data_IF_823635310832
#
_entry.id   IF_823635310832
#
_cell.length_a   1.000
_cell.length_b   1.000
_cell.length_c   1.000
_cell.angle_alpha   90.00
_cell.angle_beta   90.00
_cell.angle_gamma   90.00
#
_symmetry.space_group_name_H-M   'P 1'
#
loop_
_entity.id
_entity.type
_entity.pdbx_description
1 polymer ?
#
# COMPACT_ATOMS: atom_id res chain seq x y z
N UNK A 1 -9.07 -30.29 -19.52
CA UNK A 1 -8.54 -28.81 -18.08
C UNK A 1 -8.23 -27.40 -18.17
N UNK A 2 -7.61 -27.00 -18.93
CA UNK A 2 -7.49 -25.51 -19.66
C UNK A 2 -8.82 -24.64 -19.37
N UNK A 3 -9.38 -25.27 -20.31
CA UNK A 3 -11.27 -24.27 -20.87
C UNK A 3 -11.71 -24.20 -19.42
N UNK A 4 -12.41 -25.32 -18.40
CA UNK A 4 -12.91 -24.98 -17.29
C UNK A 4 -12.21 -24.73 -16.56
N UNK A 5 -10.52 -24.60 -16.25
CA UNK A 5 -10.08 -23.65 -15.01
C UNK A 5 -9.98 -22.01 -15.70
N UNK A 6 -10.63 -21.49 -16.80
CA UNK A 6 -10.29 -20.71 -17.36
C UNK A 6 -12.26 -19.83 -16.66
N UNK A 7 -12.83 -21.13 -17.07
CA UNK A 7 -14.66 -20.74 -16.94
C UNK A 7 -14.47 -20.21 -15.24
N UNK A 8 -13.86 -21.75 -14.86
CA UNK A 8 -13.80 -20.84 -13.01
C UNK A 8 -13.20 -20.15 -12.76
N UNK A 9 -12.38 -19.20 -12.66
CA UNK A 9 -11.40 -18.18 -12.71
C UNK A 9 -12.26 -17.29 -13.06
N UNK A 10 -13.11 -16.93 -14.14
CA UNK A 10 -13.94 -16.22 -14.70
C UNK A 10 -15.44 -16.12 -13.82
N UNK A 11 -16.00 -16.92 -12.61
CA UNK A 11 -16.81 -17.18 -12.21
C UNK A 11 -16.43 -16.54 -10.71
N UNK A 12 -15.35 -17.25 -11.03
CA UNK A 12 -14.56 -16.77 -9.05
C UNK A 12 -14.02 -15.53 -8.77
N UNK A 13 -13.92 -15.13 -9.61
CA UNK A 13 -13.04 -13.04 -9.93
C UNK A 13 -14.26 -12.50 -9.05
N UNK A 14 -15.83 -12.53 -9.47
CA UNK A 14 -16.29 -11.46 -8.37
C UNK A 14 -16.74 -11.74 -7.59
N UNK A 15 -16.68 -13.11 -6.96
CA UNK A 15 -16.66 -13.21 -5.46
C UNK A 15 -15.29 -13.29 -4.72
N UNK A 16 -14.79 -13.16 -4.80
CA UNK A 16 -13.31 -13.05 -4.35
C UNK A 16 -12.88 -11.35 -4.63
N UNK A 17 -13.52 -10.73 -5.56
CA UNK A 17 -13.69 -9.03 -5.15
C UNK A 17 -14.70 -8.53 -4.04
N UNK A 18 -16.06 -9.46 -3.99
CA UNK A 18 -16.41 -9.75 -2.68
C UNK A 18 -16.02 -9.60 -1.60
N UNK A 19 -15.38 -10.79 -1.42
CA UNK A 19 -14.98 -11.42 -0.39
C UNK A 19 -13.47 -9.71 0.24
N UNK A 20 -12.98 -9.58 -0.29
CA UNK A 20 -11.97 -8.46 -0.13
C UNK A 20 -12.50 -7.17 0.31
N UNK A 21 -13.61 -6.98 -0.59
CA UNK A 21 -14.14 -5.75 0.21
C UNK A 21 -15.34 -5.64 1.56
N UNK A 22 -16.04 -6.99 1.69
CA UNK A 22 -16.23 -7.39 2.69
C UNK A 22 -15.57 -7.31 3.81
N UNK A 23 -14.32 -7.33 3.75
CA UNK A 23 -13.25 -7.62 5.01
C UNK A 23 -12.41 -6.52 5.09
N UNK A 24 -12.38 -5.23 4.45
CA UNK A 24 -12.29 -4.32 4.13
C UNK A 24 -13.37 -3.38 4.99
N UNK A 25 -14.22 -3.73 4.89
CA UNK A 25 -15.93 -3.14 5.37
C UNK A 25 -16.01 -3.38 6.93
N UNK A 26 -15.56 -4.94 7.16
CA UNK A 26 -15.93 -5.44 8.66
C UNK A 26 -14.24 -5.09 9.44
N UNK A 27 -13.35 -4.65 8.79
CA UNK A 27 -12.29 -4.35 9.52
C UNK A 27 -12.42 -2.46 9.83
N UNK A 28 -13.08 -2.16 9.08
CA UNK A 28 -13.25 -0.54 9.33
C UNK A 28 -14.74 -0.74 10.06
N UNK A 29 -15.30 -1.33 10.12
CA UNK A 29 -16.83 -1.18 11.01
C UNK A 29 -15.89 -1.70 12.58
N UNK A 30 -15.36 -2.56 12.90
CA UNK A 30 -14.21 -3.20 14.18
C UNK A 30 -13.37 -1.91 14.69
N UNK A 31 -12.73 -0.78 13.58
CA UNK A 31 -12.02 0.39 13.96
C UNK A 31 -12.73 1.78 14.25
N UNK A 32 -13.88 1.48 13.50
CA UNK A 32 -15.09 2.65 14.33
C UNK A 32 -15.77 2.54 15.48
N UNK A 33 -16.54 1.24 15.36
CA UNK A 33 -16.69 1.04 16.70
C UNK A 33 -15.78 0.93 17.93
N UNK A 34 -14.79 0.85 18.18
CA UNK A 34 -13.16 1.31 18.85
C UNK A 34 -13.40 2.14 18.69
N UNK A 35 -13.18 3.24 17.54
CA UNK A 35 -13.11 5.16 17.94
C UNK A 35 -14.00 5.45 18.54
N UNK A 36 -15.20 5.13 17.98
CA UNK A 36 -16.71 6.48 18.55
C UNK A 36 -17.43 5.18 19.53
N UNK A 37 -16.74 4.33 20.10
CA UNK A 37 -17.40 3.92 21.61
C UNK A 37 -18.50 4.89 22.01
N UNK A 38 -19.90 4.47 22.62
CA UNK A 38 -20.42 5.33 23.57
C UNK A 38 -20.69 6.92 22.33
N UNK A 39 -20.62 7.03 21.11
CA UNK A 39 -21.18 8.75 20.70
C UNK A 39 -22.73 8.14 20.30
N UNK A 40 -23.59 7.35 21.09
CA UNK A 40 -24.82 7.26 20.51
C UNK A 40 -25.34 6.56 19.23
N UNK A 41 -24.60 6.64 18.75
CA UNK A 41 -24.55 5.74 17.06
C UNK A 41 -24.52 4.49 17.65
N UNK A 42 -24.41 3.79 18.12
CA UNK A 42 -23.67 2.27 18.35
C UNK A 42 -24.87 1.35 17.79
N UNK A 43 -26.00 1.50 17.24
CA UNK A 43 -26.56 1.07 16.35
C UNK A 43 -26.47 0.55 15.51
N UNK A 44 -26.18 1.66 14.31
CA UNK A 44 -25.81 2.31 13.09
C UNK A 44 -24.14 1.16 13.00
N UNK A 45 -23.21 1.61 13.94
CA UNK A 45 -22.28 0.62 14.01
C UNK A 45 -22.22 -0.68 13.91
N UNK A 46 -22.88 -1.29 14.56
CA UNK A 46 -23.05 -2.29 15.04
C UNK A 46 -24.19 -3.25 13.60
N UNK A 47 -24.64 -2.32 12.90
CA UNK A 47 -25.28 -3.09 12.02
C UNK A 47 -24.47 -2.93 10.90
N UNK A 48 -23.28 -1.75 10.87
CA UNK A 48 -22.51 -2.36 9.04
C UNK A 48 -21.60 -3.76 9.66
N UNK A 49 -21.27 -3.78 10.87
CA UNK A 49 -20.82 -5.43 11.19
C UNK A 49 -21.24 -5.73 10.76
N UNK A 50 -22.71 -6.04 10.97
CA UNK A 50 -23.40 -7.60 11.10
C UNK A 50 -23.49 -7.38 9.43
N UNK A 51 -23.91 -6.46 8.88
CA UNK A 51 -24.17 -6.38 6.84
C UNK A 51 -22.64 -7.00 6.61
N UNK A 52 -21.46 -6.49 6.76
CA UNK A 52 -20.45 -6.78 6.47
C UNK A 52 -19.77 -8.41 6.39
N UNK A 53 -20.29 -9.04 7.84
CA UNK A 53 -20.34 -10.42 8.35
C UNK A 53 -21.19 -10.88 7.02
N UNK A 54 -22.68 -10.63 6.64
CA UNK A 54 -23.69 -11.53 6.38
C UNK A 54 -22.64 -11.42 4.46
N UNK A 55 -22.54 -10.38 4.40
CA UNK A 55 -21.78 -10.36 2.88
C UNK A 55 -20.89 -11.46 2.76
N UNK A 56 -19.64 -11.68 3.70
CA UNK A 56 -18.38 -12.11 3.67
C UNK A 56 -19.12 -13.40 3.40
N UNK A 57 -20.16 -14.12 4.29
CA UNK A 57 -21.30 -15.50 4.76
C UNK A 57 -21.33 -15.56 3.30
N UNK A 58 -22.42 -14.93 2.56
CA UNK A 58 -22.60 -14.77 1.39
C UNK A 58 -21.74 -15.11 0.45
N UNK A 59 -20.86 -14.23 0.42
CA UNK A 59 -19.48 -14.16 -0.82
C UNK A 59 -18.77 -15.71 -0.68
N UNK A 60 -18.71 -16.03 0.60
CA UNK A 60 -17.70 -17.23 0.57
C UNK A 60 -18.99 -18.70 0.26
N UNK A 61 -19.88 -18.39 0.23
CA UNK A 61 -20.97 -19.84 0.49
C UNK A 61 -20.81 -19.96 -1.38
N UNK A 62 -20.96 -18.99 -1.83
CA UNK A 62 -20.99 -18.92 -3.24
C UNK A 62 -19.37 -19.52 -3.92
N UNK A 63 -18.39 -19.35 -3.14
CA UNK A 63 -17.29 -20.00 -3.79
C UNK A 63 -17.09 -21.06 -3.44
N UNK A 64 -17.55 -20.93 -2.18
CA UNK A 64 -17.63 -22.49 -2.22
C UNK A 64 -18.51 -23.69 -3.14
N UNK A 65 -20.05 -23.37 -3.37
CA UNK A 65 -20.61 -23.40 -4.79
C UNK A 65 -20.13 -23.95 -5.67
N UNK A 66 -19.47 -22.87 -6.35
CA UNK A 66 -18.96 -22.94 -7.75
C UNK A 66 -17.35 -23.67 -7.67
N UNK A 67 -17.09 -23.86 -6.48
CA UNK A 67 -15.51 -24.75 -5.99
C UNK A 67 -15.99 -26.36 -6.84
N UNK A 68 -17.53 -26.70 -5.83
CA UNK A 68 -17.92 -28.20 -5.97
C UNK A 68 -18.24 -27.86 -7.62
N UNK A 69 -18.99 -27.07 -8.17
CA UNK A 69 -19.73 -27.59 -9.35
C UNK A 69 -18.69 -27.60 -10.45
N UNK A 70 -17.58 -27.25 -10.15
CA UNK A 70 -15.95 -27.39 -11.44
C UNK A 70 -15.34 -28.40 -10.68
N UNK A 71 -15.27 -29.32 -10.04
CA UNK A 71 -14.92 -30.41 -9.69
C UNK A 71 -13.43 -30.18 -9.07
N UNK A 72 -13.26 -29.19 -8.54
CA UNK A 72 -11.93 -28.12 -8.24
C UNK A 72 -11.35 -28.52 -7.08
N UNK A 73 -10.68 -30.03 -6.88
CA UNK A 73 -10.71 -30.63 -5.77
C UNK A 73 -9.57 -29.86 -4.68
N UNK A 74 -8.49 -28.67 -4.79
CA UNK A 74 -7.97 -28.05 -3.99
C UNK A 74 -8.13 -26.98 -3.66
N UNK A 75 -9.90 -26.25 -3.85
CA UNK A 75 -9.98 -25.40 -3.18
C UNK A 75 -10.71 -26.17 -1.48
N UNK A 76 -9.54 -26.04 -0.51
CA UNK A 76 -9.98 -25.98 1.11
C UNK A 76 -10.49 -24.38 1.42
N UNK A 77 -11.82 -23.89 0.62
CA UNK A 77 -12.01 -23.24 1.10
C UNK A 77 -12.04 -22.15 2.82
N UNK A 78 -12.34 -21.00 2.32
CA UNK A 78 -11.90 -20.16 3.36
C UNK A 78 -12.63 -20.24 4.72
N UNK A 79 -12.76 -21.35 4.91
CA UNK A 79 -14.18 -22.19 5.93
C UNK A 79 -13.50 -21.12 7.32
N UNK A 80 -12.34 -21.17 7.65
CA UNK A 80 -11.82 -19.63 8.69
C UNK A 80 -12.89 -18.58 8.49
N UNK A 81 -12.46 -18.26 7.80
CA UNK A 81 -13.92 -16.33 6.97
C UNK A 81 -15.08 -16.98 7.59
N UNK A 82 -15.86 -18.28 6.99
CA UNK A 82 -16.83 -18.68 7.50
C UNK A 82 -17.18 -18.89 8.78
N UNK A 83 -16.22 -19.51 9.55
CA UNK A 83 -16.30 -19.42 10.93
C UNK A 83 -15.93 -17.67 11.65
N UNK A 84 -15.53 -16.91 11.14
CA UNK A 84 -15.43 -15.55 11.63
C UNK A 84 -16.50 -14.59 11.26
N UNK A 85 -16.98 -14.90 10.63
CA UNK A 85 -18.30 -14.29 9.95
C UNK A 85 -19.37 -14.61 10.99
N UNK A 86 -19.71 -15.93 11.43
CA UNK A 86 -20.69 -16.54 12.19
C UNK A 86 -20.53 -16.10 13.75
N UNK A 87 -18.98 -16.19 14.16
CA UNK A 87 -18.66 -15.55 15.27
C UNK A 87 -19.02 -13.90 15.50
N UNK A 88 -19.00 -13.83 14.40
CA UNK A 88 -19.42 -11.97 14.53
C UNK A 88 -21.01 -11.45 14.76
N UNK A 89 -21.48 -12.34 13.93
CA UNK A 89 -23.29 -12.36 13.59
C UNK A 89 -23.82 -12.95 15.26
N UNK A 90 -22.86 -14.08 15.35
CA UNK A 90 -23.55 -14.40 17.00
C UNK A 90 -22.83 -13.44 17.90
N UNK A 91 -21.65 -13.02 18.15
CA UNK A 91 -21.35 -11.87 19.07
C UNK A 91 -22.58 -10.31 18.94
N UNK A 92 -23.13 -9.85 18.01
CA UNK A 92 -23.70 -9.06 17.60
C UNK A 92 -25.04 -9.80 18.29
N UNK A 93 -25.86 -10.84 17.86
CA UNK A 93 -26.91 -11.02 18.34
C UNK A 93 -26.70 -11.22 20.15
N UNK A 94 -25.41 -11.76 20.15
CA UNK A 94 -25.55 -11.83 22.31
C UNK A 94 -25.21 -10.37 22.45
N UNK A 95 -25.08 -9.82 22.30
CA UNK A 95 -24.64 -7.69 22.51
C UNK A 95 -26.02 -7.43 22.45
N UNK A 96 -27.09 -8.09 21.22
CA UNK A 96 -28.24 -7.24 21.51
C UNK A 96 -29.22 -7.50 21.97
N UNK A 97 -28.96 -8.81 22.99
CA UNK A 97 -29.69 -9.49 23.62
C UNK A 97 -29.15 -9.00 25.21
N UNK A 98 -28.57 -8.57 25.55
CA UNK A 98 -27.27 -8.32 26.58
C UNK A 98 -28.09 -7.00 26.95
N UNK A 99 -27.52 -6.47 28.68
CA UNK A 99 -28.41 -5.72 29.71
C UNK A 99 -27.85 -4.10 28.84
N UNK A 100 -26.86 -3.72 28.30
CA UNK A 100 -26.75 -2.98 27.79
C UNK A 100 -27.55 -2.78 26.21
N UNK A 101 -28.95 -1.88 26.49
CA UNK A 101 -29.59 -2.07 25.27
C UNK A 101 -29.38 -0.88 23.94
N UNK A 102 -27.95 -1.72 23.17
CA UNK A 102 -28.09 -1.04 22.03
C UNK A 102 -28.79 -0.90 20.97
N UNK A 103 -29.63 -2.13 20.70
CA UNK A 103 -30.98 -2.50 20.20
C UNK A 103 -32.13 -1.96 20.83
N UNK A 104 -33.35 -1.64 20.02
CA UNK A 104 -34.83 -1.32 20.44
C UNK A 104 -35.40 -2.54 20.46
N UNK A 105 -35.89 -2.81 21.84
CA UNK A 105 -36.77 -4.16 21.52
C UNK A 105 -37.68 -4.33 20.39
N UNK A 106 -38.10 -5.58 20.00
CA UNK A 106 -37.82 -6.35 19.22
C UNK A 106 -37.13 -6.15 17.47
N UNK A 107 -36.18 -5.51 17.76
CA UNK A 107 -35.63 -5.12 16.51
C UNK A 107 -35.35 -6.16 15.63
N UNK A 108 -34.87 -7.66 15.68
CA UNK A 108 -34.68 -8.17 15.36
C UNK A 108 -35.85 -9.10 14.75
N UNK A 109 -36.84 -9.14 15.33
CA UNK A 109 -38.16 -9.09 14.95
C UNK A 109 -38.77 -8.85 13.24
N UNK A 110 -38.12 -7.63 13.12
CA UNK A 110 -38.47 -6.64 12.08
C UNK A 110 -37.77 -6.73 10.52
N UNK A 111 -36.99 -8.13 10.88
CA UNK A 111 -35.89 -8.11 9.77
C UNK A 111 -36.21 -8.82 8.48
N UNK A 112 -37.56 -9.88 8.55
CA UNK A 112 -38.29 -10.06 7.42
C UNK A 112 -38.64 -9.02 6.43
N UNK A 113 -38.60 -7.30 7.20
CA UNK A 113 -39.39 -6.24 6.51
C UNK A 113 -38.53 -5.77 5.55
N UNK A 114 -38.77 -6.29 4.23
CA UNK A 114 -37.44 -5.20 3.21
C UNK A 114 -36.93 -3.68 3.12
N UNK A 115 -38.56 -2.91 3.76
CA UNK A 115 -38.06 -1.54 3.97
C UNK A 115 -37.31 -1.44 4.99
N UNK A 116 -37.61 -1.79 5.92
CA UNK A 116 -36.85 -1.93 7.11
C UNK A 116 -35.57 -1.97 7.13
N UNK A 117 -35.21 -2.83 6.30
CA UNK A 117 -34.26 -3.60 6.09
C UNK A 117 -32.91 -2.87 5.06
N UNK A 118 -33.80 -2.08 3.94
CA UNK A 118 -33.26 -0.80 3.02
C UNK A 118 -32.80 0.25 3.94
N UNK A 119 -33.61 0.59 5.29
CA UNK A 119 -33.63 1.48 5.76
C UNK A 119 -32.37 1.86 6.97
N UNK A 120 -32.54 0.73 7.66
CA UNK A 120 -30.89 0.04 8.45
C UNK A 120 -29.93 0.26 7.84
N UNK A 121 -29.91 -0.27 6.38
CA UNK A 121 -28.68 -0.32 5.29
C UNK A 121 -28.54 0.77 5.31
N UNK A 122 -29.35 1.56 4.53
CA UNK A 122 -28.99 3.49 4.27
C UNK A 122 -28.01 4.11 5.23
N UNK A 123 -28.93 3.68 6.70
CA UNK A 123 -28.61 4.58 8.20
C UNK A 123 -27.14 4.13 8.64
N UNK A 124 -27.09 2.68 8.41
CA UNK A 124 -25.83 2.36 8.41
C UNK A 124 -24.59 3.26 7.49
N UNK A 125 -24.58 2.63 6.14
CA UNK A 125 -23.77 3.04 5.06
C UNK A 125 -23.78 5.05 5.56
N UNK A 126 -24.53 5.39 5.68
CA UNK A 126 -24.26 7.26 6.00
C UNK A 126 -23.04 7.35 7.43
N UNK A 127 -23.62 6.75 8.50
CA UNK A 127 -22.93 7.01 9.34
C UNK A 127 -21.26 6.50 9.20
N UNK A 128 -21.14 5.23 8.49
CA UNK A 128 -19.79 4.87 7.60
C UNK A 128 -19.16 5.85 7.02
N UNK A 129 -19.65 6.54 5.82
CA UNK A 129 -19.90 7.85 5.13
C UNK A 129 -19.11 8.84 5.97
N UNK A 130 -19.47 9.04 7.11
CA UNK A 130 -19.70 10.40 7.88
C UNK A 130 -18.53 10.26 8.64
N UNK A 131 -17.96 9.00 9.46
CA UNK A 131 -16.84 8.39 9.92
C UNK A 131 -15.25 8.71 9.15
N UNK A 132 -15.91 8.25 7.96
CA UNK A 132 -14.61 8.55 6.90
C UNK A 132 -14.22 9.42 6.67
N UNK A 133 -15.34 10.57 6.17
CA UNK A 133 -14.70 12.41 5.94
C UNK A 133 -14.41 12.33 6.82
N UNK A 134 -15.02 12.22 8.20
CA UNK A 134 -14.37 12.95 9.38
C UNK A 134 -12.89 12.51 9.75
N UNK A 135 -12.65 11.09 9.48
CA UNK A 135 -11.18 10.63 9.48
C UNK A 135 -10.09 10.51 8.42
N UNK A 136 -10.88 11.71 7.21
CA UNK A 136 -10.14 11.80 5.95
C UNK A 136 -9.91 13.50 6.64
N UNK A 137 -10.61 14.53 6.96
CA UNK A 137 -9.94 15.55 7.41
C UNK A 137 -9.07 15.84 8.65
N UNK A 138 -9.32 15.18 9.39
CA UNK A 138 -8.57 14.78 10.63
C UNK A 138 -7.08 14.48 9.96
N UNK A 139 -7.46 13.66 9.25
CA UNK A 139 -5.83 12.97 8.32
C UNK A 139 -5.05 14.05 7.62
N UNK A 140 -5.97 15.09 7.05
CA UNK A 140 -5.47 16.54 6.20
C UNK A 140 -4.69 17.16 7.08
N UNK A 141 -5.51 17.43 8.40
CA UNK A 141 -4.98 18.92 9.43
C UNK A 141 -3.82 18.34 9.91
N UNK A 142 -3.98 16.60 10.01
CA UNK A 142 -2.36 16.25 10.60
C UNK A 142 -1.59 16.37 9.77
N UNK A 143 -1.49 16.16 8.63
CA UNK A 143 -0.48 15.83 7.99
C UNK A 143 -0.12 17.91 7.53
N UNK A 144 -1.07 18.78 7.18
CA UNK A 144 -0.96 19.91 7.06
C UNK A 144 0.21 20.74 8.09
N UNK A 145 -0.50 19.98 9.30
CA UNK A 145 0.17 20.50 10.93
C UNK A 145 1.39 20.58 10.79
N UNK A 146 1.91 19.47 10.34
CA UNK A 146 3.25 18.75 10.40
C UNK A 146 3.72 19.16 9.43
N UNK A 147 3.30 19.78 8.25
CA UNK A 147 4.20 20.45 7.37
C UNK A 147 4.26 22.07 7.55
N UNK A 148 3.38 22.70 8.05
CA UNK A 148 3.99 23.66 9.11
C UNK A 148 4.92 23.56 9.98
N UNK A 149 5.03 22.76 10.63
CA UNK A 149 5.98 22.19 11.97
C UNK A 149 7.34 21.91 11.49
N UNK A 150 7.30 21.56 10.23
CA UNK A 150 8.39 21.33 9.45
C UNK A 150 9.19 22.38 8.40
N UNK A 151 8.34 23.21 8.49
CA UNK A 151 8.73 24.60 7.70
C UNK A 151 9.02 25.27 8.65
N UNK A 152 8.64 25.40 9.90
CA UNK A 152 9.04 26.43 11.23
C UNK A 152 10.41 26.01 11.90
N UNK A 153 10.71 24.39 11.60
CA UNK A 153 11.84 24.35 11.53
C UNK A 153 13.19 24.47 11.26
N UNK A 154 12.69 24.57 9.76
CA UNK A 154 13.60 25.18 8.97
C UNK A 154 13.72 26.50 8.78
N UNK A 155 13.08 27.71 9.67
CA UNK A 155 13.01 28.79 9.54
C UNK A 155 13.85 29.25 10.52
N UNK A 156 13.71 28.09 11.92
CA UNK A 156 14.65 28.57 13.37
C UNK A 156 15.68 27.87 13.01
N UNK A 157 16.20 26.63 11.80
CA UNK A 157 17.87 26.38 12.18
C UNK A 157 18.07 27.20 10.98
N UNK A 158 17.67 27.73 10.12
CA UNK A 158 18.20 28.95 9.34
C UNK A 158 18.30 30.26 10.06
N UNK A 159 17.55 31.02 11.05
CA UNK A 159 18.11 31.83 11.63
C UNK A 159 19.18 31.71 12.76
N UNK A 160 19.19 30.67 13.22
CA UNK A 160 20.63 30.30 14.04
C UNK A 160 22.34 29.70 13.45
N UNK A 161 22.18 29.52 11.94
CA UNK A 161 23.01 29.53 10.99
C UNK A 161 23.34 30.66 10.37
N UNK A 162 22.38 31.90 10.23
CA UNK A 162 22.70 32.82 9.85
C UNK A 162 23.39 34.15 10.70
N UNK A 163 23.32 33.99 12.02
CA UNK A 163 23.92 34.63 13.43
C UNK A 163 25.65 34.05 13.55
N UNK A 164 25.91 32.93 13.49
CA UNK A 164 27.22 32.29 13.10
C UNK A 164 28.17 32.10 11.98
N UNK A 165 27.12 33.17 10.97
CA UNK A 165 27.70 33.43 9.36
C UNK A 165 28.61 34.82 9.37
N UNK A 166 27.97 35.45 10.23
CA UNK A 166 28.00 36.96 10.22
C UNK A 166 29.44 37.58 11.26
N UNK A 167 29.79 36.25 12.04
CA UNK A 167 30.84 36.58 12.71
C UNK A 167 32.12 35.81 11.85
N UNK A 168 32.01 34.92 10.87
CA UNK A 168 33.06 34.78 9.88
C UNK A 168 32.88 35.39 8.29
N UNK A 169 32.23 36.19 8.43
CA UNK A 169 32.34 36.68 6.89
C UNK A 169 33.21 38.26 6.88
N UNK A 170 34.14 38.56 7.28
CA UNK A 170 34.97 39.79 7.71
C UNK A 170 36.64 39.11 6.71
N UNK A 171 36.56 37.97 5.83
CA UNK A 171 37.61 37.75 5.26
C UNK A 171 37.40 36.95 3.68
N UNK A 172 37.54 37.39 2.81
CA UNK A 172 37.49 37.42 1.33
C UNK A 172 35.86 37.35 0.60
N UNK A 173 36.46 39.23 0.40
CA UNK A 173 35.63 39.58 -1.10
C UNK A 173 36.14 38.61 -2.36
N UNK A 174 35.16 38.77 -3.40
CA UNK A 174 35.39 38.90 -4.75
C UNK A 174 35.49 37.95 -6.02
N UNK A 175 33.66 37.05 -6.15
CA UNK A 175 33.46 37.01 -7.66
C UNK A 175 32.07 37.34 -7.88
N UNK A 176 31.59 38.39 -8.96
CA UNK A 176 30.29 38.35 -9.68
C UNK A 176 29.98 37.02 -10.46
N UNK A 177 28.69 36.90 -10.67
CA UNK A 177 27.42 37.69 -10.50
C UNK A 177 26.37 36.97 -11.10
N UNK A 178 25.08 36.56 -10.69
CA UNK A 178 23.61 36.63 -11.85
C UNK A 178 23.24 35.63 -12.12
N UNK A 179 21.59 36.17 -11.61
CA UNK A 179 20.61 35.39 -12.22
C UNK A 179 19.35 34.60 -10.91
N UNK A 180 18.68 35.08 -10.68
CA UNK A 180 17.51 34.50 -9.80
C UNK A 180 16.60 34.03 -10.91
N UNK A 181 15.31 33.02 -9.93
CA UNK A 181 14.28 32.61 -10.52
C UNK A 181 14.44 31.39 -11.58
N UNK A 182 14.15 29.93 -11.29
CA UNK A 182 13.36 29.35 -11.37
C UNK A 182 13.20 28.40 -10.81
N UNK A 183 12.34 27.95 -10.12
CA UNK A 183 11.28 26.92 -8.92
C UNK A 183 11.31 25.83 -10.34
N UNK A 184 11.04 24.35 -10.08
CA UNK A 184 10.91 23.21 -9.93
C UNK A 184 12.05 22.64 -11.26
N UNK A 185 12.61 21.31 -10.93
CA UNK A 185 13.14 20.50 -11.99
C UNK A 185 14.71 20.59 -11.34
N UNK A 186 15.04 20.26 -10.28
CA UNK A 186 16.88 19.98 -10.01
C UNK A 186 16.93 18.42 -9.58
N UNK A 187 16.63 17.67 -9.71
CA UNK A 187 16.96 16.13 -9.08
C UNK A 187 17.78 15.47 -9.97
N UNK A 188 18.63 15.95 -10.77
CA UNK A 188 19.55 15.07 -12.14
C UNK A 188 20.81 15.79 -12.70
N UNK A 189 21.15 16.89 -11.88
CA UNK A 189 22.46 17.46 -12.64
C UNK A 189 23.62 17.31 -11.39
N UNK A 190 24.59 16.66 -11.78
CA UNK A 190 26.04 16.71 -10.62
C UNK A 190 25.84 15.98 -9.77
N UNK A 191 25.02 14.61 -9.73
CA UNK A 191 25.60 13.99 -9.07
C UNK A 191 26.60 12.88 -9.58
N UNK A 192 28.36 13.07 -9.45
CA UNK A 192 29.07 12.81 -9.94
C UNK A 192 29.37 11.31 -9.29
N UNK A 193 29.66 9.65 -9.75
CA UNK A 193 29.67 8.54 -9.31
C UNK A 193 29.28 7.78 -7.79
N UNK A 194 28.98 7.08 -7.64
CA UNK A 194 28.22 6.70 -6.44
C UNK A 194 29.79 6.21 -5.75
N UNK A 195 30.05 6.65 -4.47
CA UNK A 195 30.86 6.01 -3.62
C UNK A 195 30.65 4.57 -3.65
N UNK A 196 31.95 3.80 -4.09
CA UNK A 196 31.55 2.51 -4.44
C UNK A 196 32.17 1.46 -3.09
N UNK A 197 31.31 0.49 -2.95
CA UNK A 197 31.30 -0.43 -1.78
C UNK A 197 31.52 -1.32 -2.24
N UNK A 198 31.94 -1.57 -3.18
CA UNK A 198 31.91 -3.23 -3.26
C UNK A 198 30.83 -4.07 -4.43
N UNK A 199 30.84 -4.76 -5.49
CA UNK A 199 30.10 -5.21 -5.98
C UNK A 199 28.67 -5.82 -5.89
N UNK A 200 27.19 -5.22 -6.59
CA UNK A 200 26.29 -5.49 -6.26
C UNK A 200 25.66 -6.36 -7.28
N UNK A 201 24.95 -7.66 -6.59
CA UNK A 201 23.84 -8.31 -7.64
C UNK A 201 23.01 -7.48 -8.62
N UNK A 202 23.67 -8.33 -10.06
CA UNK A 202 23.43 -7.41 -11.14
C UNK A 202 21.88 -8.32 -12.12
N UNK A 203 21.82 -9.18 -11.68
CA UNK A 203 21.59 -10.99 -12.66
C UNK A 203 20.14 -10.87 -11.79
N UNK A 204 18.94 -10.34 -11.30
CA UNK A 204 17.89 -10.59 -11.00
C UNK A 204 17.23 -11.18 -12.53
N UNK A 205 16.24 -12.82 -11.67
CA UNK A 205 15.36 -13.41 -12.80
C UNK A 205 14.29 -13.13 -12.33
N UNK A 206 13.64 -12.29 -13.09
CA UNK A 206 11.62 -12.35 -12.85
C UNK A 206 11.21 -13.56 -13.18
N UNK A 207 11.54 -14.59 -13.72
CA UNK A 207 11.51 -15.89 -13.48
C UNK A 207 11.09 -16.87 -12.31
N UNK A 208 12.66 -16.53 -11.90
CA UNK A 208 12.66 -17.12 -10.72
C UNK A 208 12.31 -16.26 -9.45
N UNK A 209 12.04 -15.06 -9.40
CA UNK A 209 11.02 -14.53 -8.32
C UNK A 209 9.71 -14.79 -8.43
N UNK A 210 8.96 -15.12 -9.68
CA UNK A 210 7.88 -15.82 -9.38
C UNK A 210 7.66 -17.04 -8.86
N UNK A 211 8.73 -18.00 -9.34
CA UNK A 211 8.76 -19.17 -8.63
C UNK A 211 8.84 -19.59 -7.32
N UNK A 212 10.10 -18.63 -6.71
CA UNK A 212 10.03 -18.55 -5.37
C UNK A 212 9.53 -17.95 -4.47
N UNK A 213 8.56 -17.15 -5.17
CA UNK A 213 7.70 -16.47 -4.50
C UNK A 213 6.62 -17.27 -4.17
N UNK A 214 6.16 -17.89 -5.41
CA UNK A 214 4.86 -18.79 -5.03
C UNK A 214 5.42 -20.17 -3.95
N UNK A 215 6.51 -20.95 -4.06
CA UNK A 215 7.29 -21.41 -3.16
C UNK A 215 7.51 -21.53 -2.00
N UNK A 216 7.46 -20.10 -1.98
CA UNK A 216 7.55 -19.54 -0.23
C UNK A 216 6.51 -18.96 0.27
N UNK A 217 5.30 -18.94 -0.63
CA UNK A 217 4.28 -18.28 -0.26
C UNK A 217 4.35 -17.00 0.27
N UNK A 218 4.95 -15.85 -0.44
CA UNK A 218 5.62 -14.62 -0.77
C UNK A 218 6.66 -14.09 0.64
N UNK A 219 6.68 -15.69 1.08
CA UNK A 219 8.73 -14.78 2.01
C UNK A 219 9.75 -14.72 1.06
N UNK A 220 9.80 -14.81 0.12
CA UNK A 220 11.30 -14.85 -0.96
C UNK A 220 11.12 -13.22 -1.44
N UNK A 221 9.27 -12.90 -1.68
CA UNK A 221 9.55 -11.28 -1.90
C UNK A 221 9.66 -10.74 -0.57
N UNK A 222 9.99 -10.91 0.29
CA UNK A 222 10.37 -10.08 1.79
C UNK A 222 11.94 -10.04 1.76
N UNK A 223 12.34 -11.02 1.31
CA UNK A 223 13.93 -11.60 1.15
C UNK A 223 14.57 -10.45 0.06
N UNK A 224 13.45 -9.98 -1.08
CA UNK A 224 13.70 -9.52 -2.39
C UNK A 224 13.81 -7.99 -2.20
N UNK A 225 13.10 -7.77 -1.18
CA UNK A 225 12.78 -6.01 -0.97
C UNK A 225 14.07 -5.94 -0.05
N UNK A 226 14.35 -6.72 0.94
CA UNK A 226 15.85 -6.32 1.55
C UNK A 226 16.17 -6.34 1.04
N UNK A 227 17.20 -7.39 -0.14
CA UNK A 227 18.25 -7.40 -1.06
C UNK A 227 18.29 -6.25 -1.92
N UNK A 228 17.23 -6.00 -2.19
CA UNK A 228 17.30 -4.83 -3.44
C UNK A 228 17.17 -3.16 -2.61
N UNK A 229 16.38 -2.88 -1.57
CA UNK A 229 16.93 -2.00 -0.55
C UNK A 229 18.37 -1.26 -0.45
N UNK A 230 18.91 -2.65 0.15
CA UNK A 230 20.31 -2.43 0.22
C UNK A 230 21.58 -2.19 -0.68
N UNK A 231 21.13 -2.96 -1.79
CA UNK A 231 21.71 -2.73 -3.24
C UNK A 231 21.66 -1.08 -3.51
N UNK A 232 20.01 -0.81 -3.82
CA UNK A 232 19.78 0.43 -3.84
C UNK A 232 20.17 1.79 -3.17
N UNK A 233 20.17 1.55 -2.15
CA UNK A 233 21.14 2.00 -1.10
C UNK A 233 22.60 2.48 -1.43
N UNK A 234 23.56 1.46 -2.10
CA UNK A 234 24.67 1.90 -2.13
C UNK A 234 24.58 2.35 -3.83
N UNK A 235 24.13 1.46 -5.00
CA UNK A 235 23.83 2.37 -5.96
C UNK A 235 23.23 3.66 -6.33
N UNK A 236 22.56 4.23 -5.14
CA UNK A 236 21.71 5.47 -5.62
C UNK A 236 22.56 6.44 -4.39
N UNK A 237 23.46 6.23 -4.07
CA UNK A 237 24.46 6.74 -2.77
C UNK A 237 24.97 7.74 -3.40
N UNK A 238 24.23 9.00 -2.18
CA UNK A 238 24.48 10.49 -2.53
C UNK A 238 23.63 11.36 -3.41
N UNK A 239 22.58 10.84 -3.78
CA UNK A 239 21.30 11.35 -3.95
C UNK A 239 20.18 11.89 -3.06
N UNK A 240 20.69 11.75 -1.66
CA UNK A 240 20.13 12.38 -0.33
C UNK A 240 18.97 11.61 0.27
N UNK A 241 18.47 10.29 -0.78
CA UNK A 241 17.27 9.83 -0.55
C UNK A 241 18.02 8.09 0.15
N UNK A 242 16.76 7.58 1.08
CA UNK A 242 17.02 6.44 1.34
C UNK A 242 16.39 5.05 0.99
N UNK A 243 16.38 4.32 0.32
CA UNK A 243 15.40 2.87 0.05
C UNK A 243 15.20 2.42 1.85
N UNK A 244 13.52 2.30 2.24
CA UNK A 244 13.25 2.16 3.18
C UNK A 244 13.30 0.52 3.77
N UNK A 245 14.22 -0.11 4.62
CA UNK A 245 14.56 -1.71 4.58
C UNK A 245 13.18 -2.48 5.24
N UNK A 246 13.38 -3.25 5.12
CA UNK A 246 12.78 -4.60 5.23
C UNK A 246 11.26 -4.34 6.48
N UNK A 247 11.63 -4.09 7.78
CA UNK A 247 11.75 -3.29 8.63
C UNK A 247 10.30 -3.04 8.63
N UNK A 248 10.15 -1.31 7.82
CA UNK A 248 9.28 -0.69 7.75
C UNK A 248 8.37 -0.75 7.02
N UNK A 249 8.86 -1.69 5.70
CA UNK A 249 8.20 -2.02 4.65
C UNK A 249 7.22 -3.05 5.16
N UNK A 250 7.94 -4.30 5.95
CA UNK A 250 6.47 -4.89 6.39
C UNK A 250 5.43 -4.52 7.48
N UNK A 251 6.04 -3.55 8.35
CA UNK A 251 5.57 -3.17 9.48
C UNK A 251 4.18 -2.02 8.67
N UNK A 252 4.58 -1.26 8.07
CA UNK A 252 3.83 0.12 7.51
C UNK A 252 3.28 -0.94 6.80
N UNK A 253 3.14 -2.00 5.42
CA UNK A 253 2.78 -2.79 4.95
C UNK A 253 1.34 -3.32 6.00
N UNK A 254 1.47 -3.83 6.56
CA UNK A 254 0.54 -4.13 7.66
C UNK A 254 -0.28 -3.50 7.93
N UNK A 255 0.26 -2.28 8.45
CA UNK A 255 -0.54 -0.93 9.09
C UNK A 255 -1.49 -0.85 8.27
N UNK A 256 -1.12 -0.18 6.93
CA UNK A 256 -1.36 0.26 5.90
C UNK A 256 -2.31 -0.41 4.39
N UNK A 257 -2.52 -1.74 5.30
CA UNK A 257 -3.21 -2.70 4.49
C UNK A 257 -2.32 -3.15 3.42
N UNK A 258 -1.31 -2.50 3.23
CA UNK A 258 -0.34 -2.82 1.72
C UNK A 258 -0.14 -2.12 0.60
N UNK A 259 -0.47 -0.64 1.22
CA UNK A 259 -1.12 0.72 0.54
C UNK A 259 0.39 1.43 0.60
N UNK A 260 1.33 1.11 1.44
CA UNK A 260 2.74 1.17 1.98
C UNK A 260 3.53 0.56 0.79
N UNK A 261 3.00 -0.71 0.52
CA UNK A 261 4.00 -1.33 -0.32
C UNK A 261 3.71 -0.99 -1.94
N UNK A 262 2.81 -0.30 -2.19
CA UNK A 262 3.11 0.48 -3.33
C UNK A 262 3.52 2.10 -3.44
N UNK A 263 3.31 2.59 -2.38
CA UNK A 263 4.28 3.88 -2.27
C UNK A 263 5.68 3.69 -2.53
N UNK A 264 6.18 2.16 -1.51
CA UNK A 264 7.58 2.06 -1.60
C UNK A 264 7.94 1.67 -2.88
N UNK A 265 7.52 0.62 -3.61
CA UNK A 265 7.44 0.32 -5.31
C UNK A 265 7.75 1.54 -6.08
N UNK A 266 6.62 2.47 -5.92
CA UNK A 266 6.32 3.82 -6.57
C UNK A 266 7.64 4.46 -6.65
N UNK A 267 8.37 4.56 -4.91
CA UNK A 267 9.73 5.87 -4.74
C UNK A 267 10.91 4.84 -5.32
N UNK A 268 10.99 3.53 -5.22
CA UNK A 268 12.41 2.94 -5.70
C UNK A 268 12.04 3.07 -7.04
N UNK A 269 11.38 2.91 -7.50
CA UNK A 269 11.31 3.18 -9.08
C UNK A 269 11.66 4.61 -9.86
N UNK A 270 10.84 5.39 -9.15
CA UNK A 270 11.51 6.78 -9.48
C UNK A 270 12.90 7.08 -9.13
N UNK A 271 13.21 6.30 -7.95
CA UNK A 271 14.69 6.52 -7.26
C UNK A 271 15.91 6.04 -8.45
N UNK A 272 15.39 4.76 -8.87
CA UNK A 272 16.14 3.89 -10.01
C UNK A 272 16.37 5.24 -11.41
N UNK A 273 15.32 5.56 -11.85
CA UNK A 273 14.59 6.74 -13.33
C UNK A 273 15.91 7.58 -12.52
N UNK A 274 15.66 8.42 -11.96
CA UNK A 274 16.39 9.80 -11.46
C UNK A 274 18.43 9.57 -11.12
N UNK A 275 18.25 8.34 -10.69
CA UNK A 275 19.92 7.72 -10.50
C UNK A 275 20.40 7.45 -12.04
N UNK A 276 19.39 7.25 -13.23
CA UNK A 276 20.04 6.39 -14.12
C UNK A 276 21.13 6.87 -15.09
N UNK A 277 20.54 8.21 -14.98
CA UNK A 277 21.53 9.18 -15.97
C UNK A 277 23.09 9.62 -15.52
N UNK A 278 23.40 9.16 -14.62
CA UNK A 278 24.54 9.11 -13.18
C UNK A 278 25.47 8.39 -13.89
N UNK A 279 24.81 6.98 -14.98
CA UNK A 279 25.28 6.31 -15.30
C UNK A 279 25.70 5.80 -16.44
N UNK A 280 25.34 7.34 -17.34
CA UNK A 280 25.18 7.11 -18.99
C UNK A 280 23.83 6.06 -19.51
N UNK A 281 22.60 5.89 -18.85
CA UNK A 281 21.72 5.04 -18.51
C UNK A 281 20.25 5.83 -18.95
N UNK A 282 19.30 5.46 -19.74
CA UNK A 282 17.99 5.68 -19.65
C UNK A 282 17.06 5.09 -19.31
N UNK A 283 15.92 5.01 -18.27
CA UNK A 283 15.05 4.35 -18.32
C UNK A 283 13.51 5.22 -18.49
N UNK A 284 12.90 4.72 -19.41
CA UNK A 284 11.66 5.47 -19.76
C UNK A 284 10.72 5.10 -18.84
N UNK A 285 10.69 3.74 -18.36
CA UNK A 285 9.99 3.14 -17.00
C UNK A 285 10.04 3.94 -15.93
N UNK A 286 9.00 4.35 -15.06
CA UNK A 286 8.76 5.18 -13.45
C UNK A 286 7.77 4.64 -12.77
N UNK A 287 8.10 5.40 -11.63
CA UNK A 287 6.83 4.92 -10.32
C UNK A 287 5.51 4.78 -11.42
N UNK A 288 5.24 5.56 -12.12
CA UNK A 288 3.53 5.60 -12.66
C UNK A 288 3.67 5.24 -13.58
N UNK A 289 4.57 4.76 -14.28
CA UNK A 289 4.77 3.44 -15.02
C UNK A 289 4.47 2.12 -14.25
N UNK A 290 5.28 1.65 -13.40
CA UNK A 290 4.66 0.43 -12.61
C UNK A 290 3.46 0.78 -12.33
N UNK A 291 2.47 1.52 -11.32
CA UNK A 291 1.07 2.09 -11.22
C UNK A 291 0.41 2.04 -12.14
N UNK A 292 0.56 2.07 -13.30
CA UNK A 292 -0.38 2.13 -14.30
C UNK A 292 -0.28 0.66 -15.27
N UNK A 293 0.58 0.21 -14.87
CA UNK A 293 1.02 -1.69 -15.07
C UNK A 293 0.03 -2.43 -13.93
N UNK A 294 0.13 -2.02 -12.74
CA UNK A 294 -0.78 -2.54 -11.88
C UNK A 294 -1.86 -2.35 -11.94
N UNK A 295 -2.78 -1.00 -12.26
CA UNK A 295 -4.25 -0.81 -11.90
C UNK A 295 -4.25 -1.04 -13.19
N UNK A 296 -3.77 -1.01 -15.10
CA UNK A 296 -4.64 -1.44 -16.40
C UNK A 296 -4.36 -3.03 -16.00
N UNK A 297 -3.33 -3.94 -15.18
CA UNK A 297 -3.23 -5.17 -15.22
C UNK A 297 -4.51 -5.96 -14.07
N UNK A 298 -4.84 -4.98 -13.51
CA UNK A 298 -6.26 -5.50 -12.37
C UNK A 298 -7.38 -5.48 -13.13
N UNK A 299 -7.65 -4.87 -14.48
CA UNK A 299 -8.91 -5.10 -15.64
C UNK A 299 -8.42 -6.02 -16.53
N UNK A 300 -7.14 -6.25 -16.27
CA UNK A 300 -6.40 -7.68 -17.41
C UNK A 300 -6.40 -9.04 -17.23
N UNK A 301 -7.35 -9.35 -15.52
CA UNK A 301 -6.95 -10.62 -15.02
C UNK A 301 -5.81 -10.63 -14.15
N UNK A 302 -5.24 -9.72 -14.19
CA UNK A 302 -3.75 -9.40 -12.82
C UNK A 302 -2.25 -9.67 -13.67
N UNK A 303 -2.99 -9.94 -15.25
CA UNK A 303 -1.53 -9.95 -15.96
C UNK A 303 -0.68 -8.69 -15.81
N UNK A 304 -1.09 -7.79 -15.33
CA UNK A 304 -0.44 -6.27 -15.58
C UNK A 304 0.57 -6.23 -13.88
N UNK A 305 0.37 -7.41 -13.05
CA UNK A 305 1.26 -7.21 -11.78
C UNK A 305 2.85 -8.23 -11.98
N UNK A 306 2.97 -8.86 -13.62
CA UNK A 306 3.39 -9.65 -13.76
C UNK A 306 4.51 -8.68 -14.98
N UNK A 307 3.93 -7.89 -15.39
CA UNK A 307 4.33 -6.83 -16.41
C UNK A 307 5.02 -5.60 -15.51
N UNK A 308 4.54 -5.08 -14.83
CA UNK A 308 5.08 -4.20 -13.71
C UNK A 308 6.05 -4.29 -12.73
N UNK A 309 5.87 -6.49 -12.65
CA UNK A 309 7.36 -6.41 -11.85
C UNK A 309 8.82 -6.86 -12.60
N UNK A 310 8.48 -7.82 -13.94
CA UNK A 310 9.67 -7.32 -15.37
C UNK A 310 10.06 -5.98 -15.26
N UNK A 311 9.10 -4.38 -15.88
CA UNK A 311 9.88 -3.60 -15.71
C UNK A 311 10.48 -3.42 -14.61
N UNK A 312 9.92 -3.69 -13.34
CA UNK A 312 10.90 -3.31 -12.03
C UNK A 312 12.38 -3.98 -11.71
N UNK A 313 12.33 -5.58 -11.99
CA UNK A 313 13.36 -5.99 -12.22
C UNK A 313 14.58 -5.60 -13.33
N UNK A 314 13.59 -5.50 -14.87
CA UNK A 314 14.57 -5.35 -15.69
C UNK A 314 15.32 -4.07 -15.32
N UNK A 315 14.67 -2.56 -15.02
CA UNK A 315 15.68 -1.50 -14.50
C UNK A 315 16.24 -1.80 -13.44
N UNK A 316 16.15 -2.79 -12.87
CA UNK A 316 17.29 -2.66 -11.46
C UNK A 316 18.18 -3.41 -11.61
N UNK A 317 18.27 -4.41 -12.68
CA UNK A 317 19.29 -5.04 -13.06
C UNK A 317 20.35 -3.68 -13.98
N UNK A 318 19.65 -3.29 -14.78
CA UNK A 318 19.73 -2.21 -15.55
C UNK A 318 21.02 -1.05 -14.97
N UNK A 319 20.99 -0.53 -13.52
CA UNK A 319 21.36 0.35 -12.70
C UNK A 319 22.78 -0.26 -12.16
N UNK A 320 21.96 -1.92 -11.69
CA UNK A 320 23.10 -2.19 -11.00
C UNK A 320 24.29 -2.75 -11.68
N UNK A 321 24.17 -3.32 -12.86
CA UNK A 321 25.08 -3.74 -13.50
C UNK A 321 25.85 -2.14 -14.26
N UNK A 322 25.04 -0.96 -14.79
CA UNK A 322 25.95 0.33 -14.85
C UNK A 322 26.93 0.32 -13.58
N UNK A 323 26.35 0.47 -12.52
CA UNK A 323 27.13 0.70 -11.28
C UNK A 323 28.49 -0.51 -11.10
N UNK A 324 27.73 -1.69 -11.72
CA UNK A 324 29.58 -2.43 -11.45
C UNK A 324 30.38 -2.73 -13.01
N UNK A 325 29.91 -1.87 -13.84
CA UNK A 325 30.71 -1.90 -15.06
C UNK A 325 31.47 -0.34 -14.30
N UNK A 326 30.96 0.64 -13.88
CA UNK A 326 31.63 2.01 -12.96
C UNK A 326 32.95 1.44 -12.33
N UNK A 327 32.09 0.64 -11.53
CA UNK A 327 33.24 0.16 -10.62
C UNK A 327 34.40 -0.39 -11.03
N UNK A 328 34.36 -1.60 -12.17
CA UNK A 328 35.47 -2.18 -12.74
C UNK A 328 36.28 -0.89 -13.12
N UNK A 329 35.74 -0.04 -14.12
CA UNK A 329 36.52 1.14 -14.67
C UNK A 329 37.59 1.74 -13.48
N UNK A 330 37.23 1.95 -11.87
CA UNK A 330 37.69 2.46 -11.45
C UNK A 330 38.80 2.05 -11.03
N UNK A 331 38.67 0.36 -10.22
CA UNK A 331 39.98 0.00 -10.13
C UNK A 331 40.57 -1.07 -10.93
#
# INVERSE_FOLDING_TARGET
MRFLNFLYFLFVLPFLGGMAISLVFMTFSLFSIFKNWNTGRNKELFNGLLISGIFLLITNIFLFIISKIFYYGGFYGNFYLVIVALIVIALIYFIGNSRERIYPDNYFSNISNVEFLKRELNDSINVFISIFDKSKSDFQEKSEAKKAQKFESYKNQNAYNNNNSNKFNNNYNNYNNAGSYNAYNNYGGNLGPAPFRGYVKDDWSFPLYVLLSFITCGFYQLYFVYKISDSLNIVCNGDGEETSGLMKFFFLGIITCNIYCLFWDFNVMNRIQSNAPRYNRYTQDNGSSFLLWLLIGSIFCGLGFFVAWYIFIKNLNLICKAYNMEYANAN
#
